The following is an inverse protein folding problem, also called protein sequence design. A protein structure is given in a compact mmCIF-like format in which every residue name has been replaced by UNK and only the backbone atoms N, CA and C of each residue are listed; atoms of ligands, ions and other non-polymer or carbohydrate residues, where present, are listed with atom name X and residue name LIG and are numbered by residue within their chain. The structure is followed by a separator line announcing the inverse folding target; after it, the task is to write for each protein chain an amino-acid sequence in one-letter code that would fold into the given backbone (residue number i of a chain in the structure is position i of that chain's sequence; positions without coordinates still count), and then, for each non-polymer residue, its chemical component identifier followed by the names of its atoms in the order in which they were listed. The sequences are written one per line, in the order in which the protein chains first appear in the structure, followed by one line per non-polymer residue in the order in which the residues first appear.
data_IF_406069268821
#
_entry.id   IF_406069268821
#
_cell.length_a   1.000
_cell.length_b   1.000
_cell.length_c   1.000
_cell.angle_alpha   90.00
_cell.angle_beta   90.00
_cell.angle_gamma   90.00
#
_symmetry.space_group_name_H-M   'P 1'
#
loop_
_entity.id
_entity.type
_entity.pdbx_description
1 polymer ?
#
# COMPACT_ATOMS: atom_id res chain seq x y z
N UNK A 1 37.39 -24.25 -5.79
CA UNK A 1 35.83 -24.44 -4.52
C UNK A 1 35.68 -23.00 -4.31
N UNK A 2 35.07 -22.57 -5.46
CA UNK A 2 34.57 -20.89 -5.20
C UNK A 2 33.43 -20.47 -6.45
N UNK A 3 32.17 -21.21 -6.74
CA UNK A 3 31.13 -21.09 -7.82
C UNK A 3 30.07 -20.98 -6.97
N UNK A 4 29.57 -19.99 -6.57
CA UNK A 4 28.07 -19.97 -5.71
C UNK A 4 27.67 -18.55 -5.68
N UNK A 5 28.32 -17.49 -6.05
CA UNK A 5 27.87 -16.19 -6.04
C UNK A 5 26.77 -15.15 -7.10
N UNK A 6 26.97 -16.36 -8.15
CA UNK A 6 26.43 -15.48 -9.62
C UNK A 6 24.46 -15.76 -9.80
N UNK A 7 24.50 -16.55 -9.20
CA UNK A 7 22.86 -16.78 -9.73
C UNK A 7 21.70 -16.71 -9.11
N UNK A 8 22.03 -15.46 -7.84
CA UNK A 8 21.34 -15.18 -6.87
C UNK A 8 20.79 -13.92 -7.76
N UNK A 9 21.63 -13.18 -8.35
CA UNK A 9 21.29 -11.81 -9.04
C UNK A 9 20.04 -12.30 -9.97
N UNK A 10 19.70 -13.04 -10.99
CA UNK A 10 18.51 -13.41 -11.59
C UNK A 10 17.15 -13.34 -11.06
N UNK A 11 17.46 -13.95 -10.26
CA UNK A 11 15.83 -14.83 -9.79
C UNK A 11 14.30 -13.50 -9.54
N UNK A 12 13.36 -13.20 -10.54
CA UNK A 12 12.22 -12.53 -9.98
C UNK A 12 11.79 -12.55 -8.78
N UNK A 13 11.61 -11.48 -8.09
CA UNK A 13 11.40 -11.36 -6.57
C UNK A 13 9.83 -11.71 -6.30
N UNK A 14 9.39 -11.81 -5.05
CA UNK A 14 8.05 -12.13 -4.68
C UNK A 14 7.23 -10.56 -4.98
N UNK A 15 6.08 -10.16 -5.10
CA UNK A 15 5.56 -9.17 -4.71
C UNK A 15 4.36 -9.26 -3.84
N UNK A 16 4.40 -8.05 -2.67
CA UNK A 16 3.68 -7.63 -2.25
C UNK A 16 2.77 -6.45 -2.36
N UNK A 17 1.28 -6.87 -2.04
CA UNK A 17 0.09 -5.43 -1.59
C UNK A 17 -0.03 -5.88 -0.05
N UNK A 18 -0.29 -4.40 0.92
CA UNK A 18 -0.24 -4.73 1.79
C UNK A 18 -1.21 -3.38 2.15
N UNK A 19 -2.53 -3.61 3.21
CA UNK A 19 -3.46 -2.47 3.29
C UNK A 19 -3.81 -3.00 4.93
N UNK A 20 -4.11 -1.95 5.31
CA UNK A 20 -4.27 -1.81 7.10
C UNK A 20 -5.43 -1.85 7.03
N UNK A 21 -5.65 -3.13 7.62
CA UNK A 21 -7.34 -3.82 8.47
C UNK A 21 -7.90 -3.64 9.47
N UNK A 22 -8.81 -4.04 9.61
CA UNK A 22 -9.07 -3.75 11.71
C UNK A 22 -8.20 -4.56 12.27
N UNK A 23 -8.27 -5.67 11.74
CA UNK A 23 -7.69 -7.02 13.00
C UNK A 23 -5.88 -7.01 12.31
N UNK A 24 -5.54 -5.86 11.82
CA UNK A 24 -3.95 -5.37 11.64
C UNK A 24 -3.92 -5.36 10.36
N UNK A 25 -2.96 -6.13 9.59
CA UNK A 25 -2.40 -5.71 8.58
C UNK A 25 -3.04 -6.70 7.59
N UNK A 26 -3.58 -6.73 6.50
CA UNK A 26 -3.86 -7.59 4.81
C UNK A 26 -2.62 -7.48 4.41
N UNK A 27 -1.91 -8.84 4.18
CA UNK A 27 -1.04 -9.13 3.18
C UNK A 27 -1.41 -9.72 1.79
N UNK A 28 -0.87 -9.65 0.91
CA UNK A 28 -1.37 -10.49 -0.35
C UNK A 28 0.02 -10.37 -0.83
N UNK A 29 0.59 -12.00 -0.98
CA UNK A 29 2.08 -12.20 -1.37
C UNK A 29 2.12 -13.30 -2.54
N UNK A 30 2.35 -12.19 -3.64
CA UNK A 30 2.02 -13.51 -4.84
C UNK A 30 3.94 -13.90 -5.30
N UNK A 31 4.32 -14.67 -4.93
CA UNK A 31 5.23 -15.77 -5.78
C UNK A 31 5.44 -15.75 -7.42
N UNK A 32 6.63 -15.20 -7.71
CA UNK A 32 6.96 -15.02 -9.45
C UNK A 32 6.51 -16.45 -9.64
N UNK A 33 6.67 -17.43 -9.13
CA UNK A 33 6.15 -18.65 -9.77
C UNK A 33 4.55 -19.34 -9.85
N UNK A 34 4.06 -18.27 -8.99
CA UNK A 34 2.08 -18.16 -9.38
C UNK A 34 1.55 -18.04 -10.31
N UNK A 35 1.23 -19.35 -11.10
CA UNK A 35 0.17 -18.75 -12.35
C UNK A 35 -1.23 -18.34 -12.57
N UNK A 36 -2.18 -18.23 -11.17
CA UNK A 36 -2.70 -18.23 -10.97
C UNK A 36 -3.28 -16.76 -8.88
N UNK A 37 -4.05 -16.34 -9.46
CA UNK A 37 -4.27 -15.55 -8.07
C UNK A 37 -4.67 -16.42 -6.65
N UNK A 38 -5.15 -17.76 -7.15
CA UNK A 38 -5.48 -18.60 -6.02
C UNK A 38 -4.27 -19.15 -5.38
N UNK A 39 -3.09 -19.03 -6.30
CA UNK A 39 -1.76 -19.68 -5.61
C UNK A 39 -1.43 -17.98 -4.59
N UNK A 40 -1.62 -17.09 -4.29
CA UNK A 40 -1.30 -16.38 -3.80
C UNK A 40 -1.26 -16.67 -1.60
N UNK A 41 -0.44 -16.01 -1.59
CA UNK A 41 -0.17 -16.34 0.32
C UNK A 41 -0.96 -14.78 0.52
N UNK A 42 -2.05 -15.21 1.42
CA UNK A 42 -2.88 -13.98 2.09
C UNK A 42 -2.96 -14.19 2.96
N UNK A 43 -2.65 -13.25 3.89
CA UNK A 43 -1.96 -13.58 5.57
C UNK A 43 -2.89 -11.77 6.42
N UNK A 44 -3.56 -12.59 7.27
CA UNK A 44 -3.60 -11.15 8.62
C UNK A 44 -2.45 -11.38 10.01
N UNK A 45 -1.58 -9.86 9.63
CA UNK A 45 -0.71 -9.89 10.58
C UNK A 45 -1.13 -9.03 11.53
N UNK A 46 -0.66 -9.24 12.82
CA UNK A 46 -1.41 -8.04 13.74
C UNK A 46 -0.49 -6.82 14.01
N UNK A 47 0.61 -6.97 13.71
CA UNK A 47 1.61 -5.43 13.73
C UNK A 47 2.71 -5.54 12.31
N UNK A 48 3.18 -4.32 11.75
CA UNK A 48 3.79 -4.56 10.85
C UNK A 48 5.28 -5.50 10.90
N UNK A 49 5.66 -5.45 12.19
CA UNK A 49 6.87 -5.88 12.56
C UNK A 49 6.91 -7.27 11.74
N UNK A 50 5.21 -8.12 11.93
CA UNK A 50 4.85 -9.54 11.43
C UNK A 50 5.07 -9.53 10.15
N UNK A 51 4.55 -8.55 9.35
CA UNK A 51 4.24 -8.02 8.10
C UNK A 51 6.07 -8.16 7.62
N UNK A 52 7.03 -7.65 8.03
CA UNK A 52 8.03 -7.97 7.56
C UNK A 52 8.88 -9.28 7.96
N UNK A 53 8.88 -9.94 8.79
CA UNK A 53 8.99 -11.41 9.25
C UNK A 53 8.49 -12.44 7.91
N UNK A 54 7.24 -11.97 7.89
CA UNK A 54 6.72 -13.00 6.93
C UNK A 54 7.28 -12.99 5.41
N UNK A 55 7.71 -11.31 4.65
CA UNK A 55 8.09 -11.47 3.85
C UNK A 55 9.75 -11.80 3.30
N UNK A 56 9.94 -12.28 2.12
CA UNK A 56 11.11 -13.02 1.97
C UNK A 56 11.94 -11.44 1.79
N UNK A 57 13.23 -11.41 2.31
CA UNK A 57 14.21 -10.27 2.02
C UNK A 57 14.31 -9.37 0.48
N UNK A 58 13.84 -10.41 -0.83
CA UNK A 58 14.10 -10.07 -1.52
C UNK A 58 12.62 -9.39 -2.18
N UNK A 59 11.44 -9.45 -1.75
CA UNK A 59 10.13 -9.11 -1.69
C UNK A 59 10.46 -7.76 -2.03
N UNK A 60 9.66 -7.10 -2.91
CA UNK A 60 8.93 -6.04 -3.70
C UNK A 60 7.83 -5.28 -3.21
N UNK A 61 7.69 -4.61 -1.99
CA UNK A 61 6.05 -4.50 -1.18
C UNK A 61 5.82 -2.99 -1.80
N UNK A 62 4.62 -2.93 -1.86
CA UNK A 62 3.66 -1.85 -1.48
C UNK A 62 2.75 -2.25 -0.67
N UNK A 63 2.64 -1.30 0.25
CA UNK A 63 1.76 -0.54 1.27
C UNK A 63 0.67 1.21 1.47
N UNK A 64 -0.31 0.43 1.49
CA UNK A 64 -1.22 2.15 1.98
C UNK A 64 -1.39 2.66 3.05
N UNK A 65 0.39 3.41 3.15
CA UNK A 65 0.53 3.94 4.73
C UNK A 65 1.75 5.11 4.78
N UNK A 66 1.20 6.73 5.04
CA UNK A 66 2.53 7.20 4.91
C UNK A 66 3.76 6.88 5.44
N UNK A 67 4.70 6.67 4.41
CA UNK A 67 6.14 6.52 4.87
C UNK A 67 7.03 8.31 4.71
N UNK A 68 7.64 8.33 5.76
CA UNK A 68 8.39 9.52 5.62
C UNK A 68 7.47 10.55 6.30
N UNK A 69 7.57 11.68 7.49
CA UNK A 69 6.59 12.66 8.16
C UNK A 69 7.52 13.75 8.08
N UNK A 70 6.16 15.21 7.62
CA UNK A 70 6.85 16.65 8.13
C UNK A 70 7.41 16.48 9.42
N UNK A 71 8.28 17.39 10.07
CA UNK A 71 8.57 17.69 11.33
C UNK A 71 7.86 18.88 11.94
N UNK A 72 7.05 19.41 10.62
CA UNK A 72 6.13 20.60 11.33
C UNK A 72 4.67 20.54 10.41
N UNK A 73 3.76 20.98 10.81
CA UNK A 73 2.47 21.14 10.27
C UNK A 73 3.05 21.65 8.58
N UNK A 74 2.18 21.87 7.34
CA UNK A 74 2.31 22.13 6.17
C UNK A 74 1.11 22.20 5.65
N UNK A 75 0.22 23.54 5.00
CA UNK A 75 -0.77 23.44 4.69
C UNK A 75 -0.87 21.98 3.01
N UNK A 76 -1.86 21.41 3.56
CA UNK A 76 -1.97 20.50 2.76
C UNK A 76 -0.87 18.80 3.05
N UNK A 77 -0.60 19.03 3.84
CA UNK A 77 0.39 18.05 3.99
C UNK A 77 1.52 17.44 3.10
N UNK A 78 2.21 16.61 3.04
CA UNK A 78 3.79 16.54 2.34
C UNK A 78 3.09 16.67 1.04
N UNK A 79 4.27 16.85 -0.11
CA UNK A 79 4.30 17.18 -1.27
C UNK A 79 3.77 16.02 -1.80
N UNK A 80 4.29 15.01 -1.57
CA UNK A 80 3.31 13.27 -2.33
C UNK A 80 1.76 13.71 -2.27
N UNK A 81 1.41 14.30 -1.37
CA UNK A 81 -0.31 14.65 -0.70
C UNK A 81 -0.69 14.84 -1.61
N UNK A 82 -0.57 16.06 -1.38
CA UNK A 82 -0.62 17.47 -2.26
C UNK A 82 -0.93 16.96 -4.34
N UNK A 83 0.24 16.46 -3.80
CA UNK A 83 0.22 15.66 -6.05
C UNK A 83 -0.63 14.87 -5.96
N UNK A 84 -0.86 13.83 -4.94
CA UNK A 84 -1.95 13.04 -5.00
C UNK A 84 -3.14 13.21 -5.46
N UNK A 85 -3.79 14.17 -4.14
CA UNK A 85 -4.80 14.94 -4.58
C UNK A 85 -5.02 15.11 -5.58
N UNK A 86 -3.79 16.58 -6.34
CA UNK A 86 -4.40 17.03 -7.93
C UNK A 86 -4.47 16.03 -8.87
N UNK A 87 -3.84 14.69 -8.63
CA UNK A 87 -3.76 13.46 -9.78
C UNK A 87 -5.61 12.72 -9.03
N UNK A 88 -5.94 13.11 -8.65
CA UNK A 88 -7.29 12.29 -7.95
C UNK A 88 -8.57 12.89 -8.49
N UNK A 89 -8.17 14.09 -8.20
CA UNK A 89 -9.26 14.99 -8.81
C UNK A 89 -10.95 15.09 -7.53
N UNK A 90 -11.53 14.42 -7.96
CA UNK A 90 -13.02 14.13 -7.79
C UNK A 90 -12.71 13.48 -6.15
N UNK A 91 -11.50 12.63 -6.39
CA UNK A 91 -11.34 11.83 -4.90
C UNK A 91 -10.08 12.00 -4.36
N UNK A 92 -9.94 13.24 -4.67
CA UNK A 92 -9.21 14.00 -3.49
C UNK A 92 -9.09 13.52 -2.17
N UNK A 93 -10.02 13.62 -1.70
CA UNK A 93 -10.55 13.17 -0.65
C UNK A 93 -10.09 11.95 0.28
N UNK A 94 -9.56 11.05 -0.53
CA UNK A 94 -8.98 9.76 -0.29
C UNK A 94 -7.72 9.63 0.26
N UNK A 95 -7.43 10.67 -0.07
CA UNK A 95 -5.45 11.22 0.65
C UNK A 95 -5.79 12.15 2.18
N UNK A 96 -5.71 11.54 3.19
CA UNK A 96 -5.68 12.10 4.29
C UNK A 96 -4.40 12.80 3.95
N UNK A 97 -4.25 13.86 5.41
CA UNK A 97 -2.99 14.75 5.23
C UNK A 97 -2.12 13.66 6.65
N UNK A 98 -1.50 13.23 6.65
CA UNK A 98 -0.60 12.24 7.68
C UNK A 98 -0.18 13.59 8.90
N UNK A 99 -0.10 12.95 10.37
CA UNK A 99 0.09 14.06 11.10
C UNK A 99 1.74 14.01 11.10
N UNK A 100 2.11 14.97 11.97
CA UNK A 100 3.95 15.66 12.00
C UNK A 100 4.04 14.60 12.41
N UNK A 101 5.44 13.97 12.60
CA UNK A 101 6.68 13.14 13.40
C UNK A 101 6.19 13.60 14.69
N UNK A 102 6.61 14.63 15.77
CA UNK A 102 5.91 15.06 16.70
C UNK A 102 4.65 14.75 17.88
N UNK A 103 3.43 14.32 16.42
CA UNK A 103 2.23 14.40 16.93
C UNK A 103 1.73 12.72 16.83
N UNK A 104 3.09 11.51 16.71
CA UNK A 104 2.89 10.00 16.66
C UNK A 104 2.64 9.59 18.30
N UNK A 105 3.04 10.24 18.88
CA UNK A 105 2.67 9.40 20.34
C UNK A 105 1.19 10.07 21.19
N UNK A 106 0.62 10.73 20.29
CA UNK A 106 -0.65 11.10 20.53
C UNK A 106 -1.71 9.97 21.44
N UNK A 107 -2.25 10.08 22.17
CA UNK A 107 -3.05 8.86 22.60
C UNK A 107 -4.91 9.49 22.20
N UNK A 108 -5.29 10.39 22.65
CA UNK A 108 -6.26 10.95 22.80
C UNK A 108 -6.38 12.18 21.02
N UNK A 109 -7.50 12.15 20.69
CA UNK A 109 -7.93 12.90 19.56
C UNK A 109 -7.62 14.57 19.51
N UNK A 110 -7.75 14.97 21.01
CA UNK A 110 -7.71 16.22 21.54
C UNK A 110 -6.28 16.94 21.26
N UNK A 111 -5.58 15.90 21.75
CA UNK A 111 -3.42 16.06 21.31
C UNK A 111 -3.40 16.39 19.66
N UNK A 112 -4.42 16.30 18.57
CA UNK A 112 -4.19 16.65 17.80
C UNK A 112 -5.39 17.28 16.73
N UNK A 113 -6.03 17.83 17.76
CA UNK A 113 -7.46 18.74 16.81
C UNK A 113 -6.70 20.06 17.04
N UNK A 114 -6.67 20.91 15.38
CA UNK A 114 -6.30 21.95 15.42
C UNK A 114 -4.59 21.94 14.39
N UNK A 115 -4.41 20.46 14.65
CA UNK A 115 -3.11 20.43 14.26
C UNK A 115 -2.88 19.80 12.76
N UNK A 116 -4.01 19.93 12.19
CA UNK A 116 -4.10 19.55 10.47
C UNK A 116 -4.82 18.48 10.41
N UNK A 117 -4.89 17.09 11.38
CA UNK A 117 -5.12 15.64 11.37
C UNK A 117 -6.50 15.37 11.63
N UNK A 118 -7.35 14.86 10.99
CA UNK A 118 -8.76 14.03 10.99
C UNK A 118 -9.05 13.03 11.72
N UNK A 119 -9.84 13.05 12.24
CA UNK A 119 -9.94 12.28 13.29
C UNK A 119 -10.17 10.32 12.23
N UNK A 120 -10.05 11.01 11.18
CA UNK A 120 -9.87 9.52 10.26
C UNK A 120 -8.41 9.11 10.19
N UNK A 121 -7.38 10.15 10.28
CA UNK A 121 -6.08 9.81 10.36
C UNK A 121 -5.34 10.08 11.41
N UNK A 122 -6.60 10.20 12.88
CA UNK A 122 -6.27 9.52 14.21
C UNK A 122 -6.06 8.43 14.56
N UNK A 123 -7.52 7.54 13.76
CA UNK A 123 -8.05 6.39 13.78
C UNK A 123 -6.98 5.43 13.44
N UNK A 124 -5.47 6.20 12.15
CA UNK A 124 -5.30 5.60 11.70
C UNK A 124 -3.81 5.30 12.37
N UNK A 125 -2.98 6.22 13.26
CA UNK A 125 -1.94 6.69 13.66
C UNK A 125 -1.44 5.40 14.44
N UNK A 126 -2.05 4.46 15.00
CA UNK A 126 -1.32 3.67 15.43
C UNK A 126 -0.76 2.55 14.89
N UNK A 127 -1.10 2.40 13.41
CA UNK A 127 -0.37 2.08 12.30
C UNK A 127 0.48 2.73 11.49
N UNK A 128 0.45 3.91 11.64
CA UNK A 128 1.56 5.06 11.22
C UNK A 128 2.56 4.62 11.89
N UNK A 129 2.08 4.92 13.14
CA UNK A 129 3.68 4.43 14.38
C UNK A 129 3.96 3.49 14.54
N UNK A 130 3.70 2.20 13.73
CA UNK A 130 4.14 0.81 13.58
C UNK A 130 5.21 0.61 12.43
N UNK A 131 4.99 1.38 11.31
CA UNK A 131 5.29 1.43 10.26
C UNK A 131 6.76 2.54 10.56
N UNK A 132 6.49 3.47 11.02
CA UNK A 132 7.86 4.69 10.97
C UNK A 132 8.60 4.27 11.84
N UNK A 133 8.28 3.03 13.19
CA UNK A 133 9.40 2.62 13.89
C UNK A 133 10.37 1.84 13.38
N UNK A 134 10.15 1.11 12.32
CA UNK A 134 10.34 0.45 11.81
C UNK A 134 11.46 0.72 10.31
N UNK A 135 10.86 1.58 9.77
CA UNK A 135 11.12 1.99 8.40
C UNK A 135 12.55 2.79 8.60
N UNK A 136 13.30 2.36 7.95
CA UNK A 136 14.42 2.94 7.39
C UNK A 136 15.02 3.13 5.64
N UNK A 137 15.51 3.65 5.30
CA UNK A 137 16.12 4.30 4.27
C UNK A 137 16.38 2.99 3.55
N UNK A 138 16.71 2.12 4.00
CA UNK A 138 17.58 0.59 3.34
C UNK A 138 16.30 -0.13 3.00
N UNK A 139 15.74 -0.35 4.65
CA UNK A 139 14.16 -1.09 3.64
C UNK A 139 12.69 -0.63 3.08
N UNK A 140 13.02 0.85 2.36
CA UNK A 140 12.18 2.02 1.60
C UNK A 140 12.92 2.07 0.42
N UNK A 141 13.95 0.74 0.15
CA UNK A 141 14.36 0.39 -1.21
C UNK A 141 13.95 -1.16 -1.46
N UNK A 142 12.36 -1.29 -0.69
CA UNK A 142 11.63 -2.59 -0.95
C UNK A 142 10.51 -2.66 -0.17
N UNK A 143 10.23 -1.69 -0.03
CA UNK A 143 8.93 -1.40 0.94
C UNK A 143 8.48 0.10 0.84
N UNK A 144 7.74 0.27 -0.15
CA UNK A 144 7.11 1.37 -1.23
C UNK A 144 5.94 1.64 -0.69
N UNK A 145 5.46 3.30 -0.01
CA UNK A 145 4.50 3.80 0.12
C UNK A 145 3.61 3.72 -1.19
N UNK A 146 1.98 3.60 -1.34
CA UNK A 146 1.57 3.59 -2.72
C UNK A 146 -0.07 4.18 -1.94
N UNK A 147 -0.90 4.19 -3.11
CA UNK A 147 -2.13 4.46 -2.74
C UNK A 147 -3.29 3.72 -3.49
N UNK A 148 -4.07 3.04 -2.90
CA UNK A 148 -4.80 2.17 -4.03
C UNK A 148 -5.56 2.65 -5.00
N UNK A 149 -6.31 3.85 -4.79
CA UNK A 149 -6.94 4.82 -5.34
C UNK A 149 -6.18 5.27 -7.12
N UNK A 150 -5.09 5.56 -6.30
CA UNK A 150 -4.43 6.32 -7.26
C UNK A 150 -4.02 5.05 -8.47
N UNK A 151 -2.86 3.99 -7.67
CA UNK A 151 -2.94 2.69 -8.75
C UNK A 151 -4.13 1.97 -9.54
N UNK A 152 -5.52 2.18 -9.03
CA UNK A 152 -6.81 1.81 -9.71
C UNK A 152 -7.39 2.60 -10.89
N UNK A 153 -7.03 3.89 -10.74
CA UNK A 153 -7.07 5.34 -11.89
C UNK A 153 -5.80 4.85 -12.88
N UNK A 154 -4.35 4.62 -12.34
CA UNK A 154 -3.22 4.03 -13.17
C UNK A 154 -4.05 2.71 -14.35
N UNK A 155 -4.30 1.57 -13.36
CA UNK A 155 -4.79 0.50 -13.78
C UNK A 155 -5.67 0.69 -14.83
N UNK A 156 -6.88 1.33 -14.82
CA UNK A 156 -8.06 1.63 -15.38
C UNK A 156 -7.67 2.58 -16.46
N UNK A 157 -6.25 3.57 -16.76
CA UNK A 157 -5.97 4.44 -17.69
C UNK A 157 -7.43 6.09 -17.19
N UNK A 158 -8.48 5.52 -16.37
CA UNK A 158 -9.45 6.82 -16.29
C UNK A 158 -9.49 6.36 -14.59
N UNK A 159 -10.45 7.91 -14.08
CA UNK A 159 -10.86 7.53 -12.32
C UNK A 159 -12.23 6.47 -12.31
N UNK A 160 -11.95 5.81 -11.43
CA UNK A 160 -12.88 5.00 -10.98
C UNK A 160 -14.04 5.76 -10.11
N UNK A 161 -14.95 5.38 -11.36
CA UNK A 161 -16.27 5.92 -11.04
C UNK A 161 -17.04 5.72 -9.66
N UNK A 162 -17.03 4.53 -9.46
CA UNK A 162 -17.89 4.09 -8.25
C UNK A 162 -17.34 3.75 -6.63
N UNK A 163 -17.92 4.12 -5.99
CA UNK A 163 -17.45 4.03 -4.54
C UNK A 163 -16.74 2.35 -3.80
N UNK A 164 -15.74 2.62 -3.71
CA UNK A 164 -15.47 0.93 -3.26
C UNK A 164 -16.11 0.44 -2.28
N UNK A 165 -16.87 0.90 -1.17
CA UNK A 165 -17.97 0.37 -0.70
C UNK A 165 -19.54 -0.07 -1.25
N UNK A 166 -19.68 0.27 -2.67
CA UNK A 166 -20.80 -0.22 -3.05
C UNK A 166 -20.34 -1.38 -3.64
N UNK A 167 -21.25 -2.29 -4.36
CA UNK A 167 -21.53 -3.68 -5.42
C UNK A 167 -20.68 -2.92 -6.32
N UNK A 168 -21.13 -2.06 -7.13
CA UNK A 168 -20.91 -1.28 -8.57
C UNK A 168 -18.82 -1.21 -8.30
N UNK A 169 -18.91 -0.58 -7.07
CA UNK A 169 -17.67 -0.23 -7.05
C UNK A 169 -16.53 -1.30 -6.93
N UNK A 170 -17.04 -2.13 -6.26
CA UNK A 170 -15.93 -3.09 -5.92
C UNK A 170 -16.08 -4.10 -7.48
N UNK A 171 -16.75 -4.56 -8.39
CA UNK A 171 -17.00 -4.96 -9.35
C UNK A 171 -15.73 -4.33 -10.41
N UNK A 172 -16.22 -2.92 -10.24
CA UNK A 172 -15.46 -2.12 -11.10
C UNK A 172 -14.07 -2.22 -11.14
N UNK A 173 -13.62 -2.72 -9.75
CA UNK A 173 -11.98 -2.60 -8.81
C UNK A 173 -11.51 -3.75 -9.59
N UNK A 174 -12.38 -5.25 -9.47
CA UNK A 174 -12.58 -6.74 -9.63
C UNK A 174 -11.86 -6.95 -11.32
N UNK A 175 -12.75 -5.92 -12.64
CA UNK A 175 -12.54 -6.40 -13.68
C UNK A 175 -11.19 -5.23 -14.02
N UNK A 176 -11.09 -4.10 -13.27
CA UNK A 176 -9.77 -3.90 -13.38
C UNK A 176 -8.67 -4.81 -13.76
N UNK A 177 -8.64 -5.10 -11.93
CA UNK A 177 -7.64 -6.36 -11.72
C UNK A 177 -7.65 -7.40 -12.61
N UNK A 178 -8.84 -8.25 -13.09
CA UNK A 178 -8.91 -8.64 -14.18
C UNK A 178 -8.14 -9.31 -15.44
N UNK A 179 -8.61 -7.42 -15.85
CA UNK A 179 -7.98 -7.39 -17.27
C UNK A 179 -6.08 -6.97 -17.17
N UNK A 180 -5.41 -7.18 -15.94
CA UNK A 180 -3.77 -7.31 -15.85
C UNK A 180 -3.37 -8.71 -16.72
N UNK A 181 -2.24 -7.82 -17.84
CA UNK A 181 -1.94 -8.89 -18.67
C UNK A 181 -0.74 -9.88 -17.60
N UNK A 182 -1.26 -10.23 -16.87
CA UNK A 182 0.46 -10.99 -16.34
C UNK A 182 -1.06 -12.41 -15.33
N UNK A 183 -0.06 -13.52 -15.47
CA UNK A 183 -0.18 -14.93 -14.96
C UNK A 183 -0.63 -14.50 -13.36
N UNK A 184 -0.15 -14.10 -12.87
CA UNK A 184 -0.31 -13.45 -11.02
C UNK A 184 -2.02 -13.12 -10.92
N UNK A 185 -2.45 -12.77 -12.06
CA UNK A 185 -3.63 -12.22 -11.61
C UNK A 185 -4.77 -12.90 -12.40
N UNK A 186 -4.58 -14.05 -12.96
CA UNK A 186 -5.47 -15.05 -13.30
C UNK A 186 -6.31 -15.67 -12.40
N UNK A 187 -7.65 -15.32 -12.71
CA UNK A 187 -8.32 -16.16 -11.34
C UNK A 187 -8.74 -14.78 -10.30
N UNK A 188 -7.99 -13.88 -10.10
CA UNK A 188 -8.50 -12.60 -8.83
C UNK A 188 -10.04 -12.95 -8.55
N UNK A 189 -11.07 -13.15 -9.33
CA UNK A 189 -12.46 -13.16 -9.11
C UNK A 189 -12.70 -14.65 -7.70
N UNK A 190 -12.15 -15.58 -7.85
CA UNK A 190 -12.04 -16.71 -7.70
C UNK A 190 -11.14 -16.74 -6.04
N UNK A 191 -10.16 -15.97 -6.04
CA UNK A 191 -9.43 -15.66 -5.30
C UNK A 191 -9.57 -14.85 -4.00
N UNK A 192 -10.43 -13.30 -4.87
CA UNK A 192 -11.05 -12.47 -4.25
C UNK A 192 -12.41 -13.27 -2.86
N UNK A 193 -13.36 -13.96 -3.70
CA UNK A 193 -14.06 -14.93 -3.31
C UNK A 193 -14.09 -16.12 -2.56
N UNK A 194 -12.88 -16.83 -2.41
CA UNK A 194 -12.30 -17.19 -1.59
C UNK A 194 -11.61 -16.73 -0.43
N UNK A 195 -11.15 -15.36 -0.47
CA UNK A 195 -10.49 -14.65 0.74
C UNK A 195 -11.95 -13.98 1.32
N UNK A 196 -13.03 -13.31 0.71
CA UNK A 196 -13.99 -13.07 1.57
C UNK A 196 -15.00 -14.45 2.33
N UNK A 197 -14.49 -15.32 2.09
CA UNK A 197 -15.10 -16.85 2.75
C UNK A 197 -14.45 -17.50 4.10
N UNK A 198 -12.97 -17.53 4.17
CA UNK A 198 -12.07 -17.38 4.88
C UNK A 198 -12.08 -16.79 5.66
N UNK A 199 -11.72 -15.17 5.41
CA UNK A 199 -11.98 -13.92 6.40
C UNK A 199 -12.80 -13.37 6.91
N UNK A 200 -13.31 -13.27 8.40
CA UNK A 200 -14.10 -12.75 9.25
C UNK A 200 -14.20 -11.29 8.73
N UNK A 201 -15.74 -11.20 8.14
CA UNK A 201 -15.95 -9.66 7.99
C UNK A 201 -15.80 -8.58 8.88
N UNK A 202 -15.56 -9.30 9.81
CA UNK A 202 -14.52 -7.95 11.17
C UNK A 202 -14.02 -7.47 11.05
N UNK A 203 -12.82 -8.81 10.63
CA UNK A 203 -11.49 -8.40 11.13
C UNK A 203 -11.02 -7.88 9.62
N UNK A 204 -11.20 -8.00 8.10
CA UNK A 204 -10.77 -7.79 6.51
C UNK A 204 -12.17 -7.42 5.56
N UNK A 205 -12.11 -6.22 5.63
CA UNK A 205 -13.65 -5.89 4.42
C UNK A 205 -13.07 -6.22 3.17
N UNK A 206 -14.32 -5.98 2.64
CA UNK A 206 -14.01 -6.41 0.74
C UNK A 206 -13.11 -5.37 0.23
N UNK A 207 -12.90 -4.03 0.35
CA UNK A 207 -12.08 -3.65 -0.34
C UNK A 207 -10.76 -3.58 0.17
N UNK A 208 -10.56 -3.70 1.14
CA UNK A 208 -8.75 -3.73 1.71
C UNK A 208 -8.06 -4.88 0.96
N UNK A 209 -9.22 -6.13 0.77
CA UNK A 209 -8.55 -7.47 -0.33
C UNK A 209 -8.30 -6.64 -1.60
N UNK A 210 -9.41 -6.02 -2.21
CA UNK A 210 -9.24 -5.22 -3.59
C UNK A 210 -7.83 -4.18 -3.91
N UNK A 211 -7.95 -3.07 -2.58
CA UNK A 211 -6.77 -2.42 -2.22
C UNK A 211 -5.47 -3.11 -1.83
N UNK A 212 -5.34 -4.20 -1.33
CA UNK A 212 -4.21 -5.14 -1.52
C UNK A 212 -3.83 -6.03 -2.66
N UNK A 213 -4.46 -6.43 -3.72
CA UNK A 213 -4.32 -6.60 -4.58
C UNK A 213 -3.79 -5.81 -5.95
N UNK A 214 -4.48 -4.53 -5.68
CA UNK A 214 -3.95 -3.53 -6.60
C UNK A 214 -2.30 -2.77 -6.13
N UNK A 215 -2.52 -3.11 -4.95
CA UNK A 215 -0.72 -2.92 -4.60
C UNK A 215 0.13 -3.81 -4.83
N UNK A 216 0.20 -5.45 -5.24
CA UNK A 216 0.81 -6.29 -5.92
C UNK A 216 1.18 -5.90 -7.01
N UNK A 217 -0.01 -5.26 -7.68
CA UNK A 217 0.23 -4.57 -9.25
C UNK A 217 1.25 -3.56 -9.12
N UNK A 218 1.43 -2.87 -8.43
CA UNK A 218 1.89 -1.61 -8.17
C UNK A 218 3.60 -2.06 -7.97
N UNK A 219 3.58 -3.00 -6.74
CA UNK A 219 4.90 -3.30 -6.51
C UNK A 219 5.53 -4.25 -7.71
N UNK A 220 4.38 -4.62 -8.43
CA UNK A 220 5.12 -5.69 -9.89
C UNK A 220 5.67 -4.77 -11.17
N UNK A 221 4.91 -3.65 -11.31
CA UNK A 221 5.10 -1.93 -11.35
C UNK A 221 6.48 -1.25 -11.32
N UNK A 222 6.47 -1.76 -9.86
CA UNK A 222 7.96 -1.32 -9.48
C UNK A 222 9.50 -1.51 -9.95
N UNK A 223 9.21 -3.11 -9.77
CA UNK A 223 10.57 -4.00 -9.94
C UNK A 223 10.78 -3.55 -11.68
N UNK A 224 9.48 -3.48 -12.16
CA UNK A 224 9.59 -3.15 -13.64
C UNK A 224 10.03 -2.21 -14.25
N UNK A 225 10.24 -0.96 -13.45
CA UNK A 225 10.53 0.38 -13.93
C UNK A 225 9.53 1.10 -14.51
N UNK A 226 7.98 0.38 -14.77
CA UNK A 226 6.77 0.80 -15.06
C UNK A 226 6.08 1.62 -13.83
N UNK A 227 6.37 1.70 -13.02
CA UNK A 227 5.59 2.13 -11.94
C UNK A 227 5.97 3.56 -12.41
N UNK A 228 4.77 4.60 -11.50
CA UNK A 228 5.23 5.95 -11.35
C UNK A 228 5.30 6.62 -10.29
N UNK A 229 5.83 8.03 -9.46
CA UNK A 229 5.56 7.94 -8.14
C UNK A 229 5.55 9.55 -8.29
N UNK A 230 4.66 10.14 -7.04
CA UNK A 230 4.54 11.69 -6.88
C UNK A 230 5.43 11.90 -5.24
N UNK A 231 5.70 13.00 -5.60
CA UNK A 231 6.79 13.75 -6.64
C UNK A 231 7.44 13.39 -7.48
N UNK A 232 8.03 13.48 -8.43
CA UNK A 232 9.22 12.99 -9.23
C UNK A 232 10.53 13.25 -8.32
N UNK A 233 10.35 14.08 -7.25
CA UNK A 233 11.45 14.80 -6.83
C UNK A 233 11.08 14.51 -5.62
N UNK A 234 11.12 13.56 -4.64
CA UNK A 234 10.59 13.53 -3.34
C UNK A 234 11.45 14.17 -2.30
N UNK A 235 11.31 14.75 -1.31
CA UNK A 235 11.78 15.52 -0.43
C UNK A 235 12.24 14.57 0.43
N UNK A 236 12.84 14.15 1.37
CA UNK A 236 13.24 13.61 2.94
C UNK A 236 12.93 14.03 3.97
N UNK A 237 12.39 13.47 4.67
CA UNK A 237 11.96 13.63 6.26
C UNK A 237 13.64 13.86 7.24
N UNK A 238 13.01 13.93 8.10
CA UNK A 238 14.22 14.00 9.01
C UNK A 238 14.59 12.88 9.40
N UNK A 239 14.04 11.48 9.04
CA UNK A 239 15.21 9.71 9.53
C UNK A 239 15.71 10.06 7.67
N UNK A 240 15.81 10.97 6.90
CA UNK A 240 16.31 10.16 5.31
C UNK A 240 15.16 9.27 4.82
N UNK A 241 13.97 9.33 4.90
CA UNK A 241 12.94 8.46 4.01
C UNK A 241 12.41 9.39 3.33
N UNK A 242 12.17 8.84 1.81
CA UNK A 242 11.58 9.42 1.12
C UNK A 242 9.85 9.75 1.71
N UNK A 243 9.93 10.99 0.80
CA UNK A 243 8.16 11.26 0.92
C UNK A 243 7.61 11.15 -0.69
N UNK A 244 7.09 10.24 -1.12
CA UNK A 244 6.83 9.63 -2.13
C UNK A 244 5.87 8.75 -2.00
N UNK A 245 4.49 8.99 -3.00
CA UNK A 245 3.54 7.92 -3.78
C UNK A 245 3.53 7.22 -4.61
N UNK A 246 3.74 5.78 -4.45
CA UNK A 246 3.84 5.20 -5.99
C UNK A 246 2.70 4.75 -6.27
N UNK A 247 2.27 4.66 -7.81
CA UNK A 247 1.41 3.68 -8.62
C UNK A 247 1.50 2.98 -9.82
#
# INVERSE_FOLDING_TARGET
MRETTHEQANAVPSFAGIDGCRAGWLVVLAHPQARHAEGHQVTICSRFDDVLALLPPSTVSAVDIPIGLLAEQQPGGRDCDRCARRLLGRRASSVFTPPTRPLLDATHYAQVRGHGLSIQGFNILPKIREVDRVMTPVLQQRVYEAHPELAFQALAGQPIQNRKKTVAGREERLRALENIPSPLFHGIRTAFRHILRVCKRADVAPDDILDAYVLVWTALRIWRAQAQRVPRSPQLDARGLRMEIWY
#
